data_IF_134100124432
#
_entry.id   IF_134100124432
#
_cell.length_a   1.000
_cell.length_b   1.000
_cell.length_c   1.000
_cell.angle_alpha   90.00
_cell.angle_beta   90.00
_cell.angle_gamma   90.00
#
_symmetry.space_group_name_H-M   'P 1'
#
loop_
_entity.id
_entity.type
_entity.pdbx_description
1 polymer ?
#
# COMPACT_ATOMS: atom_id res chain seq x y z
N UNK A 1 -4.74 18.97 8.16
CA UNK A 1 -4.72 16.99 8.49
C UNK A 1 -3.33 16.89 9.40
N UNK A 2 -3.63 16.50 10.34
CA UNK A 2 -2.34 16.13 11.50
C UNK A 2 -1.76 14.76 10.66
N UNK A 3 -0.31 15.05 10.89
CA UNK A 3 0.58 13.97 10.39
C UNK A 3 0.56 13.49 11.61
N UNK A 4 0.28 12.27 11.98
CA UNK A 4 0.66 11.73 13.51
C UNK A 4 1.48 10.55 12.56
N UNK A 5 2.68 10.62 12.54
CA UNK A 5 3.51 9.58 11.94
C UNK A 5 2.99 8.18 12.15
N UNK A 6 1.99 7.78 11.37
CA UNK A 6 0.77 6.73 11.34
C UNK A 6 2.12 5.27 10.87
N UNK A 7 1.56 4.38 11.63
CA UNK A 7 1.98 2.95 11.10
C UNK A 7 1.98 2.99 9.40
N UNK A 8 2.70 2.09 8.72
CA UNK A 8 2.62 1.79 7.19
C UNK A 8 1.31 1.07 6.46
N UNK A 9 0.56 0.89 7.07
CA UNK A 9 -0.56 0.63 6.39
C UNK A 9 -1.79 1.79 6.53
N UNK A 10 -1.84 2.53 7.85
CA UNK A 10 -2.64 3.69 7.66
C UNK A 10 -2.09 4.56 6.96
N UNK A 11 -0.53 4.50 6.39
CA UNK A 11 -0.33 5.60 5.70
C UNK A 11 -0.58 5.15 4.27
N UNK A 12 -0.85 3.45 3.73
CA UNK A 12 -1.10 3.09 2.44
C UNK A 12 -2.75 3.20 2.43
N UNK A 13 -3.69 3.10 3.36
CA UNK A 13 -4.98 3.44 3.85
C UNK A 13 -5.07 4.98 2.98
N UNK A 14 -4.39 6.18 3.64
CA UNK A 14 -4.84 7.26 3.53
C UNK A 14 -4.36 8.05 2.07
N UNK A 15 -3.28 6.86 1.47
CA UNK A 15 -2.87 7.17 -0.01
C UNK A 15 -4.19 6.90 -1.00
N UNK A 16 -4.58 5.54 -0.67
CA UNK A 16 -5.33 5.17 -1.26
C UNK A 16 -6.97 6.13 -1.56
N UNK A 17 -7.15 6.45 -0.38
CA UNK A 17 -8.41 7.35 -0.13
C UNK A 17 -7.98 8.57 -0.60
N UNK A 18 -7.33 9.21 -0.89
CA UNK A 18 -6.80 10.66 -1.35
C UNK A 18 -6.67 10.12 -2.94
N UNK A 19 -6.29 9.45 -3.04
CA UNK A 19 -5.84 9.00 -4.91
C UNK A 19 -7.32 8.71 -5.19
N UNK A 20 -7.81 8.21 -4.70
CA UNK A 20 -9.31 7.37 -5.48
C UNK A 20 -10.45 8.19 -4.76
N UNK A 21 -11.13 8.57 -5.81
CA UNK A 21 -12.40 9.39 -5.42
C UNK A 21 -13.46 8.07 -4.85
N UNK A 22 -13.81 8.29 -3.80
CA UNK A 22 -15.02 6.61 -3.49
C UNK A 22 -13.80 5.54 -3.02
N UNK A 23 -12.08 5.87 -2.79
CA UNK A 23 -11.23 4.95 -2.70
C UNK A 23 -12.05 4.38 -0.89
N UNK A 24 -11.62 2.91 -1.24
CA UNK A 24 -11.90 2.29 0.68
C UNK A 24 -11.01 2.39 1.15
N UNK A 25 -10.54 1.76 1.98
CA UNK A 25 -9.57 1.43 3.21
C UNK A 25 -8.88 -0.36 2.49
N UNK A 26 -8.07 -0.23 2.31
CA UNK A 26 -7.67 -1.72 1.89
C UNK A 26 -7.10 -2.59 3.21
N UNK A 27 -6.50 -1.63 4.46
CA UNK A 27 -5.76 -2.72 5.43
C UNK A 27 -6.77 -2.26 6.45
N UNK A 28 -7.42 -3.06 7.55
CA UNK A 28 -7.81 -2.76 8.09
C UNK A 28 -7.67 -3.96 10.02
N UNK A 29 -7.70 -2.35 10.76
CA UNK A 29 -6.86 -2.97 11.89
C UNK A 29 -7.18 -4.72 12.73
N UNK A 30 -6.11 -5.31 13.08
CA UNK A 30 -6.69 -6.50 13.67
C UNK A 30 -6.71 -5.69 15.45
N UNK A 31 -7.45 -7.03 16.14
CA UNK A 31 -7.17 -6.62 17.49
C UNK A 31 -5.64 -7.03 18.31
N UNK A 32 -4.80 -6.59 18.74
CA UNK A 32 -3.81 -6.82 19.44
C UNK A 32 -3.85 -6.96 21.13
N UNK A 33 -3.11 -7.55 21.56
CA UNK A 33 -2.78 -7.89 22.74
C UNK A 33 -1.28 -7.66 23.16
N UNK A 34 -0.87 -6.08 24.11
CA UNK A 34 0.66 -5.87 24.02
C UNK A 34 0.92 -5.96 22.91
N UNK A 35 2.52 -6.14 22.70
CA UNK A 35 3.13 -5.98 21.95
C UNK A 35 3.75 -7.23 20.88
N UNK A 36 2.69 -7.89 21.20
CA UNK A 36 3.40 -10.00 20.58
C UNK A 36 2.25 -10.44 20.19
N UNK A 37 1.01 -10.42 20.55
CA UNK A 37 0.15 -10.93 20.54
C UNK A 37 -1.11 -10.35 19.27
N UNK A 38 -1.71 -10.93 18.22
CA UNK A 38 -2.53 -10.66 17.42
C UNK A 38 -3.53 -11.56 17.62
N UNK A 39 -5.15 -11.21 18.26
CA UNK A 39 -6.24 -12.42 17.15
C UNK A 39 -6.70 -11.85 15.99
N UNK A 40 -6.91 -12.35 15.19
CA UNK A 40 -7.95 -12.54 13.93
C UNK A 40 -8.77 -11.97 13.42
N UNK A 41 -9.25 -11.00 14.52
CA UNK A 41 -10.72 -10.27 14.55
C UNK A 41 -10.27 -9.08 14.10
N UNK A 42 -10.97 -8.32 13.40
CA UNK A 42 -11.43 -6.49 13.13
C UNK A 42 -11.37 -5.46 15.02
N UNK A 43 -10.34 -4.80 14.78
CA UNK A 43 -10.69 -4.38 16.02
C UNK A 43 -12.18 -2.68 15.78
N UNK A 44 -12.82 -3.70 16.77
CA UNK A 44 -14.30 -2.66 15.96
C UNK A 44 -14.28 -1.25 16.81
N UNK A 45 -13.07 -0.84 17.59
CA UNK A 45 -13.31 0.51 18.72
C UNK A 45 -13.01 1.32 17.83
N UNK A 46 -11.91 0.67 16.51
CA UNK A 46 -11.80 2.35 15.65
C UNK A 46 -13.17 2.02 14.70
N UNK A 47 -13.21 3.65 14.11
CA UNK A 47 -14.08 4.11 13.07
C UNK A 47 -13.54 2.78 11.86
N UNK A 48 -13.53 1.98 11.91
CA UNK A 48 -13.25 1.02 10.68
C UNK A 48 -14.86 0.60 9.81
N UNK A 49 -15.19 0.64 8.66
CA UNK A 49 -16.09 0.29 8.02
C UNK A 49 -16.00 -1.14 7.25
N UNK A 50 -14.75 -1.79 7.63
CA UNK A 50 -14.32 -3.23 7.10
C UNK A 50 -16.06 -4.06 7.49
N UNK A 51 -16.16 -4.27 5.88
CA UNK A 51 -17.51 -5.63 6.02
C UNK A 51 -17.31 -6.44 6.70
N UNK A 52 -18.11 -6.69 7.49
CA UNK A 52 -18.28 -7.58 8.50
C UNK A 52 -18.92 -8.79 8.12
N UNK A 53 -19.70 -9.45 7.18
CA UNK A 53 -20.40 -10.06 6.35
C UNK A 53 -19.28 -11.42 6.15
N UNK A 54 -19.06 -12.44 6.78
CA UNK A 54 -18.78 -13.45 6.14
C UNK A 54 -17.18 -13.92 6.26
N UNK A 55 -16.35 -13.17 6.37
CA UNK A 55 -15.02 -13.80 6.08
C UNK A 55 -14.04 -14.77 7.53
N UNK A 56 -14.25 -15.65 6.94
CA UNK A 56 -13.43 -16.74 7.45
C UNK A 56 -12.08 -17.40 7.62
N UNK A 57 -11.34 -15.86 7.32
CA UNK A 57 -10.74 -15.97 6.91
C UNK A 57 -9.42 -14.39 6.75
N UNK A 58 -8.84 -14.39 7.32
CA UNK A 58 -7.99 -12.77 7.13
C UNK A 58 -6.55 -13.17 6.41
N UNK A 59 -6.33 -12.35 5.68
CA UNK A 59 -4.74 -12.43 4.99
C UNK A 59 -4.25 -11.17 6.02
N UNK A 60 -2.99 -11.49 6.64
CA UNK A 60 -2.67 -10.98 7.74
C UNK A 60 -1.54 -10.49 7.55
N UNK A 61 -1.46 -8.50 7.50
CA UNK A 61 0.31 -8.20 7.40
C UNK A 61 0.03 -7.30 9.12
N UNK A 62 1.53 -7.64 9.39
CA UNK A 62 1.75 -7.06 10.71
C UNK A 62 3.56 -6.20 10.47
N UNK A 63 3.68 -5.38 10.84
CA UNK A 63 5.20 -4.20 11.54
C UNK A 63 5.10 -4.03 12.79
N UNK A 64 6.46 -4.54 13.09
CA UNK A 64 6.86 -4.49 14.39
C UNK A 64 8.24 -3.52 14.69
N UNK A 65 7.82 -2.86 15.13
CA UNK A 65 9.58 -1.54 15.72
C UNK A 65 10.32 -2.74 16.83
N UNK A 66 11.15 -3.16 16.12
CA UNK A 66 12.35 -4.20 17.12
C UNK A 66 13.54 -3.69 16.27
N UNK A 67 14.76 -3.94 17.30
CA UNK A 67 16.17 -4.33 16.86
C UNK A 67 16.78 -5.64 16.63
N UNK A 68 15.40 -6.37 17.42
CA UNK A 68 15.60 -8.04 16.48
C UNK A 68 15.96 -8.40 15.33
N UNK A 69 16.62 -9.38 15.11
CA UNK A 69 17.46 -9.62 13.16
C UNK A 69 15.79 -10.71 13.05
N UNK A 70 15.43 -11.15 13.82
CA UNK A 70 14.35 -12.36 13.29
C UNK A 70 12.78 -12.08 14.21
N UNK A 71 12.04 -12.45 13.26
CA UNK A 71 10.84 -12.52 14.30
C UNK A 71 9.90 -13.77 14.22
N UNK A 72 9.57 -14.65 14.62
CA UNK A 72 8.82 -15.52 14.38
C UNK A 72 7.27 -15.63 15.17
N UNK A 73 6.38 -15.83 13.98
CA UNK A 73 4.81 -15.56 14.44
C UNK A 73 4.14 -16.96 14.39
N UNK A 74 3.59 -17.23 15.31
CA UNK A 74 3.20 -18.92 15.67
C UNK A 74 1.69 -18.61 16.22
N UNK A 75 0.70 -19.52 15.28
CA UNK A 75 -0.73 -19.46 15.15
C UNK A 75 -1.12 -20.38 16.11
N UNK A 76 -1.83 -19.91 17.36
CA UNK A 76 -3.04 -21.48 17.35
C UNK A 76 -4.43 -21.26 17.32
N UNK A 77 -4.93 -21.95 17.46
CA UNK A 77 -6.40 -22.30 17.40
C UNK A 77 -6.72 -21.80 15.58
N UNK A 78 -5.61 -22.59 14.67
CA UNK A 78 -5.61 -22.61 13.09
C UNK A 78 -4.07 -22.51 12.48
N UNK A 79 -3.86 -22.15 11.73
CA UNK A 79 -2.72 -22.19 10.77
C UNK A 79 -2.45 -21.51 9.84
N UNK A 80 -1.84 -20.74 9.77
CA UNK A 80 -1.23 -19.96 8.36
C UNK A 80 -1.18 -20.66 6.87
N UNK A 81 -1.94 -20.49 5.84
CA UNK A 81 -2.09 -20.79 4.58
C UNK A 81 -1.80 -19.63 4.08
N UNK A 82 -0.33 -20.05 3.62
CA UNK A 82 0.49 -18.88 2.53
C UNK A 82 0.61 -19.20 1.05
N UNK A 83 -0.07 -18.74 0.30
CA UNK A 83 -0.19 -19.11 -1.30
C UNK A 83 0.82 -18.40 -2.31
N UNK A 84 1.41 -19.22 -3.00
CA UNK A 84 2.27 -18.58 -3.52
C UNK A 84 2.05 -18.08 -4.60
N UNK A 85 2.27 -17.01 -5.04
CA UNK A 85 1.89 -16.17 -6.61
C UNK A 85 2.58 -16.68 -7.55
N UNK A 86 3.71 -17.73 -7.71
CA UNK A 86 4.65 -18.10 -8.48
C UNK A 86 3.81 -19.62 -9.26
N UNK A 87 3.34 -20.08 -7.90
CA UNK A 87 3.01 -21.56 -8.16
C UNK A 87 1.78 -21.86 -8.09
N UNK A 88 0.78 -21.20 -7.53
CA UNK A 88 -0.18 -21.06 -7.32
C UNK A 88 -0.60 -22.14 -6.23
N UNK A 89 0.65 -22.88 -5.84
CA UNK A 89 0.52 -23.63 -4.30
C UNK A 89 -0.06 -23.02 -2.75
N UNK A 90 -0.57 -23.84 -2.21
CA UNK A 90 -0.99 -23.34 -0.70
C UNK A 90 0.21 -24.42 0.14
N UNK A 91 0.34 -23.74 0.95
CA UNK A 91 1.41 -24.09 1.89
C UNK A 91 0.83 -23.69 3.49
N UNK A 92 0.65 -25.06 4.30
CA UNK A 92 0.19 -24.62 5.46
C UNK A 92 1.29 -25.31 6.51
N UNK A 93 1.22 -24.39 7.50
CA UNK A 93 2.23 -24.05 8.74
C UNK A 93 1.60 -23.81 10.01
N UNK A 94 1.95 -23.54 11.27
CA UNK A 94 1.65 -23.52 12.65
C UNK A 94 2.59 -21.93 12.68
N UNK A 95 3.60 -21.83 12.12
CA UNK A 95 4.22 -20.50 12.82
C UNK A 95 5.21 -20.17 10.98
N UNK A 96 5.42 -19.05 10.92
CA UNK A 96 6.50 -18.67 10.13
C UNK A 96 7.76 -17.73 10.46
N UNK A 97 8.68 -18.14 9.87
CA UNK A 97 9.79 -16.92 10.38
C UNK A 97 10.20 -15.91 9.10
N UNK A 98 10.83 -14.89 9.98
CA UNK A 98 11.06 -13.50 9.01
C UNK A 98 12.07 -13.29 9.67
N UNK A 99 13.13 -12.79 9.01
CA UNK A 99 14.42 -12.42 8.77
C UNK A 99 14.97 -11.09 8.43
N UNK A 100 15.77 -10.48 8.79
CA UNK A 100 16.04 -9.08 8.58
C UNK A 100 14.47 -7.85 9.09
N UNK A 101 14.44 -8.67 9.93
CA UNK A 101 13.44 -7.81 11.38
C UNK A 101 13.63 -6.06 11.48
N UNK A 102 14.95 -5.85 12.20
CA UNK A 102 15.86 -5.23 12.52
C UNK A 102 15.81 -3.78 11.33
N UNK A 103 15.36 -3.99 10.05
CA UNK A 103 15.21 -3.54 8.39
C UNK A 103 13.72 -2.67 8.23
N UNK A 104 12.42 -2.77 9.35
CA UNK A 104 11.71 -2.12 10.01
C UNK A 104 10.87 -2.16 8.40
N UNK A 105 10.82 -3.74 8.14
CA UNK A 105 9.70 -3.65 7.17
C UNK A 105 8.13 -4.48 7.38
N UNK A 106 7.18 -4.49 6.34
CA UNK A 106 6.32 -5.06 7.04
C UNK A 106 6.26 -6.79 6.66
N UNK A 107 5.58 -7.12 7.42
CA UNK A 107 5.75 -8.77 7.55
C UNK A 107 4.48 -9.28 7.02
N UNK A 108 4.22 -10.14 5.95
CA UNK A 108 3.34 -10.63 5.35
C UNK A 108 3.20 -12.28 6.05
N UNK A 109 2.37 -12.29 6.98
CA UNK A 109 1.79 -13.93 7.92
C UNK A 109 1.40 -14.71 6.68
N UNK A 110 0.86 -14.44 5.92
CA UNK A 110 -0.77 -15.19 5.20
C UNK A 110 -2.24 -15.13 5.93
N UNK A 111 -2.55 -16.34 5.23
CA UNK A 111 -4.04 -16.44 5.48
C UNK A 111 -4.23 -17.09 6.84
N UNK A 112 -5.18 -16.27 7.73
CA UNK A 112 -5.32 -17.19 9.34
C UNK A 112 -7.02 -16.92 9.46
N UNK A 113 -7.55 -18.37 9.73
CA UNK A 113 -8.80 -18.30 10.39
C UNK A 113 -9.10 -17.28 11.46
N UNK A 114 -10.48 -16.88 11.47
CA UNK A 114 -10.79 -16.00 12.33
C UNK A 114 -10.77 -16.66 13.57
N UNK A 115 -10.53 -15.56 14.80
CA UNK A 115 -10.66 -16.15 16.10
C UNK A 115 -9.25 -16.73 16.33
N UNK A 116 -8.32 -17.08 15.39
CA UNK A 116 -7.23 -17.54 15.89
C UNK A 116 -6.29 -16.67 16.52
N UNK A 117 -4.87 -17.00 17.64
CA UNK A 117 -4.13 -15.99 17.97
C UNK A 117 -2.37 -16.59 17.54
N UNK A 118 -1.85 -15.37 17.34
CA UNK A 118 -1.02 -15.40 16.44
C UNK A 118 -0.21 -14.50 17.87
N UNK A 119 1.12 -15.76 18.37
CA UNK A 119 2.49 -14.93 18.91
C UNK A 119 3.25 -14.53 18.02
N UNK A 120 3.98 -13.46 18.66
CA UNK A 120 4.96 -12.63 17.71
C UNK A 120 6.00 -13.13 18.55
N UNK A 121 7.05 -13.76 18.45
CA UNK A 121 8.33 -13.81 19.32
C UNK A 121 9.54 -12.88 18.83
N UNK A 122 10.54 -12.68 19.37
CA UNK A 122 11.99 -11.64 18.65
C UNK A 122 13.06 -12.74 19.19
N UNK A 123 14.18 -12.88 18.41
CA UNK A 123 15.49 -13.56 18.85
C UNK A 123 16.11 -13.25 19.87
N UNK A 124 17.08 -13.55 20.69
CA UNK A 124 17.58 -13.33 21.37
C UNK A 124 16.48 -12.61 22.71
N UNK A 125 15.40 -12.24 22.77
CA UNK A 125 15.30 -12.12 23.99
C UNK A 125 14.62 -10.58 23.63
N UNK A 126 14.92 -9.80 22.41
CA UNK A 126 14.85 -8.44 22.24
C UNK A 126 13.40 -8.02 22.11
N UNK A 127 13.10 -7.07 22.94
CA UNK A 127 12.04 -6.13 22.98
C UNK A 127 11.61 -5.69 22.05
N UNK A 128 9.91 -5.90 21.68
CA UNK A 128 9.38 -4.93 20.63
C UNK A 128 8.87 -3.88 21.73
N UNK A 129 9.26 -3.12 20.66
CA UNK A 129 8.55 -1.89 20.70
C UNK A 129 7.05 -0.97 20.97
N UNK A 130 6.82 -1.32 19.72
CA UNK A 130 5.42 -1.69 19.45
C UNK A 130 5.19 -2.74 18.38
N UNK A 131 3.80 -3.06 18.04
CA UNK A 131 3.19 -3.87 17.02
C UNK A 131 2.22 -3.01 16.27
N UNK A 132 1.77 -3.55 15.27
CA UNK A 132 0.71 -2.91 14.00
C UNK A 132 0.21 -3.84 13.30
N UNK A 133 -0.73 -4.46 13.65
CA UNK A 133 -1.45 -5.41 12.54
C UNK A 133 -2.70 -5.54 12.18
N UNK A 134 -2.73 -5.84 10.14
CA UNK A 134 -4.02 -5.43 9.99
C UNK A 134 -4.35 -6.85 9.01
N UNK A 135 -5.62 -6.87 8.63
CA UNK A 135 -6.04 -7.60 7.42
C UNK A 135 -6.19 -6.53 6.29
N UNK A 136 -5.43 -7.70 5.22
CA UNK A 136 -5.68 -6.60 3.83
C UNK A 136 -7.11 -7.33 3.19
N UNK A 137 -7.82 -6.47 2.57
CA UNK A 137 -9.13 -6.32 1.72
C UNK A 137 -8.70 -6.16 0.45
N UNK A 138 -8.45 -7.21 -0.25
CA UNK A 138 -8.58 -7.91 -1.47
C UNK A 138 -9.45 -7.18 -2.33
N UNK A 139 -11.04 -6.90 -1.46
CA UNK A 139 -12.08 -6.42 -2.82
C UNK A 139 -11.72 -5.01 -3.02
N UNK A 140 -11.40 -4.63 -1.61
CA UNK A 140 -11.69 -3.45 -1.93
C UNK A 140 -10.29 -2.86 -2.21
N UNK A 141 -9.08 -3.51 -2.57
CA UNK A 141 -7.92 -3.40 -3.32
C UNK A 141 -8.00 -3.50 -4.95
N UNK A 142 -8.75 -4.27 -4.92
CA UNK A 142 -9.39 -4.40 -6.27
C UNK A 142 -10.45 -3.32 -7.43
N UNK A 143 -10.95 -2.95 -6.09
CA UNK A 143 -12.15 -1.91 -6.76
C UNK A 143 -10.90 -0.71 -6.89
N UNK A 144 -10.03 0.20 -6.10
CA UNK A 144 -9.64 0.73 -6.02
C UNK A 144 -8.81 1.01 -7.06
N UNK A 145 -7.78 -0.35 -7.80
CA UNK A 145 -7.10 -0.46 -8.14
C UNK A 145 -7.52 -0.23 -10.06
N UNK A 146 -8.95 -0.91 -9.97
CA UNK A 146 -9.66 -1.01 -10.86
C UNK A 146 -10.22 1.12 -11.73
N UNK A 147 -10.40 1.43 -9.92
CA UNK A 147 -11.08 3.31 -10.71
C UNK A 147 -9.66 3.70 -11.04
N UNK A 148 -8.19 3.40 -10.18
CA UNK A 148 -7.47 4.11 -10.57
C UNK A 148 -6.91 3.80 -12.13
N UNK A 149 -7.08 2.67 -12.05
CA UNK A 149 -6.49 2.32 -13.73
C UNK A 149 -7.55 2.34 -15.24
N UNK A 150 -8.52 2.63 -14.58
CA UNK A 150 -9.56 2.99 -15.73
C UNK A 150 -9.56 4.25 -16.89
N UNK A 151 -8.51 4.85 -16.79
CA UNK A 151 -8.15 5.69 -17.73
C UNK A 151 -6.56 6.06 -17.96
N UNK A 152 -5.75 4.71 -18.06
CA UNK A 152 -3.85 4.58 -18.08
C UNK A 152 -3.57 5.84 -18.51
N UNK A 153 -2.57 6.53 -18.33
CA UNK A 153 -0.94 6.88 -19.26
C UNK A 153 -0.65 5.97 -20.48
N UNK A 154 -0.84 6.05 -21.34
CA UNK A 154 -0.06 4.70 -22.10
C UNK A 154 0.70 5.80 -22.93
N UNK A 155 2.19 4.77 -22.23
CA UNK A 155 3.74 5.81 -22.17
C UNK A 155 3.75 4.95 -24.05
N UNK A 156 4.02 5.59 -24.57
CA UNK A 156 4.50 5.13 -26.23
C UNK A 156 6.11 5.48 -26.71
N UNK A 157 6.65 6.26 -25.66
CA UNK A 157 8.53 6.79 -25.92
C UNK A 157 8.76 6.57 -24.82
N UNK A 158 9.70 5.89 -24.23
CA UNK A 158 10.52 6.39 -23.12
C UNK A 158 12.13 6.48 -23.11
N UNK A 159 12.66 7.47 -21.98
CA UNK A 159 14.30 7.71 -22.03
C UNK A 159 14.45 7.99 -20.82
N UNK A 160 15.74 8.17 -20.66
CA UNK A 160 16.26 8.85 -19.33
C UNK A 160 15.41 10.23 -18.99
N UNK A 161 15.51 11.14 -20.04
CA UNK A 161 15.00 12.88 -19.46
C UNK A 161 13.56 13.26 -20.65
N UNK A 162 12.71 12.13 -21.13
CA UNK A 162 11.85 11.95 -21.85
C UNK A 162 10.37 11.19 -21.58
N UNK A 163 9.34 11.21 -21.64
CA UNK A 163 8.38 10.18 -21.54
C UNK A 163 7.26 10.90 -22.12
N UNK A 164 6.86 9.92 -23.32
CA UNK A 164 5.67 10.46 -24.30
C UNK A 164 4.84 9.45 -24.47
N UNK A 165 3.22 9.95 -23.97
CA UNK A 165 2.45 8.81 -24.55
C UNK A 165 1.30 9.52 -24.81
N UNK A 166 -0.10 8.73 -24.57
CA UNK A 166 -1.37 9.34 -24.53
C UNK A 166 -2.62 8.64 -23.32
N UNK A 167 -3.47 10.00 -22.88
CA UNK A 167 -4.11 9.99 -22.20
C UNK A 167 -5.69 10.07 -22.71
N UNK A 168 -6.68 9.27 -22.27
CA UNK A 168 -8.07 9.30 -22.64
C UNK A 168 -8.88 9.11 -21.83
N UNK A 169 -9.60 10.59 -21.29
CA UNK A 169 -9.69 10.67 -20.20
C UNK A 169 -11.19 11.22 -20.96
N UNK A 170 -12.63 10.48 -19.71
CA UNK A 170 -14.35 11.43 -20.20
C UNK A 170 -14.35 12.67 -19.22
N UNK A 171 -13.53 12.57 -18.30
CA UNK A 171 -13.44 13.92 -17.16
C UNK A 171 -11.90 14.29 -17.08
N UNK A 172 -12.46 15.90 -17.02
CA UNK A 172 -11.06 16.60 -16.32
C UNK A 172 -10.57 15.81 -15.14
N UNK A 173 -9.48 15.36 -14.70
CA UNK A 173 -9.06 14.75 -13.63
C UNK A 173 -7.45 15.18 -13.62
N UNK A 174 -6.92 14.79 -12.88
CA UNK A 174 -5.54 14.85 -12.37
C UNK A 174 -4.78 13.38 -12.83
N UNK A 175 -3.97 13.74 -13.69
CA UNK A 175 -2.94 12.40 -14.09
C UNK A 175 -2.26 12.34 -13.02
N UNK A 176 -2.32 10.79 -12.10
CA UNK A 176 -1.56 10.45 -11.18
C UNK A 176 0.37 9.81 -11.61
N UNK A 177 0.82 10.27 -11.20
CA UNK A 177 2.21 9.39 -11.96
C UNK A 177 3.30 9.08 -10.30
N UNK A 178 4.02 8.11 -10.81
CA UNK A 178 5.01 7.64 -10.14
C UNK A 178 6.22 8.39 -10.15
N UNK A 179 6.48 9.60 -10.97
CA UNK A 179 7.87 10.21 -11.16
C UNK A 179 7.59 11.44 -9.88
N UNK A 180 8.73 11.42 -9.40
CA UNK A 180 9.09 12.08 -8.09
C UNK A 180 9.18 13.57 -8.62
N UNK A 181 8.56 14.36 -7.54
CA UNK A 181 8.54 15.55 -7.99
C UNK A 181 9.75 16.32 -7.63
N UNK A 182 10.26 16.90 -9.19
CA UNK A 182 11.43 17.63 -8.79
C UNK A 182 11.36 19.14 -10.25
N UNK A 183 11.83 19.93 -9.87
CA UNK A 183 11.70 21.37 -10.67
C UNK A 183 12.14 21.43 -12.05
N UNK A 184 13.39 20.18 -12.25
CA UNK A 184 13.83 20.06 -13.47
C UNK A 184 12.90 19.41 -14.60
N UNK A 185 11.39 18.66 -13.45
CA UNK A 185 10.34 17.95 -14.86
C UNK A 185 9.98 19.52 -15.00
N UNK A 186 9.40 19.24 -17.04
CA UNK A 186 8.17 20.07 -17.60
C UNK A 186 7.30 19.14 -18.21
N UNK A 187 6.10 19.56 -17.94
CA UNK A 187 5.32 18.70 -19.03
C UNK A 187 4.27 19.78 -19.28
N UNK A 188 4.02 18.84 -20.54
CA UNK A 188 3.65 19.49 -21.80
C UNK A 188 2.39 18.34 -21.79
N UNK A 189 1.05 19.49 -22.25
CA UNK A 189 -0.29 18.64 -22.79
C UNK A 189 -0.72 19.30 -24.25
N UNK A 190 -0.82 18.22 -25.00
CA UNK A 190 -0.63 18.79 -26.60
C UNK A 190 -0.19 19.96 -27.12
N UNK A 191 0.79 19.61 -26.80
CA UNK A 191 2.43 20.77 -27.02
C UNK A 191 2.08 21.85 -26.26
N UNK A 192 1.32 22.04 -25.53
CA UNK A 192 1.18 23.72 -24.23
C UNK A 192 1.88 22.87 -22.77
N UNK A 193 2.60 23.63 -22.33
CA UNK A 193 3.25 23.76 -21.08
C UNK A 193 1.97 23.91 -20.21
N UNK A 194 1.78 22.70 -19.27
CA UNK A 194 1.12 22.41 -18.00
C UNK A 194 1.74 22.77 -17.08
N UNK A 195 1.06 23.27 -15.86
CA UNK A 195 1.31 23.16 -14.93
C UNK A 195 1.24 21.33 -13.92
N UNK A 196 2.18 21.58 -13.19
CA UNK A 196 2.28 20.49 -12.48
C UNK A 196 2.23 20.83 -10.98
N UNK A 197 1.57 19.95 -10.22
CA UNK A 197 1.03 19.80 -8.90
C UNK A 197 2.30 18.81 -7.98
N UNK A 198 2.70 18.66 -7.15
CA UNK A 198 3.35 18.12 -5.76
C UNK A 198 2.02 17.61 -5.17
N UNK A 199 2.35 16.20 -5.43
CA UNK A 199 1.23 14.77 -4.74
C UNK A 199 1.77 13.97 -3.59
N UNK A 200 1.12 13.50 -2.70
CA UNK A 200 1.62 12.66 -2.04
C UNK A 200 2.64 13.24 -0.76
N UNK A 201 2.89 14.72 -0.74
CA UNK A 201 3.40 15.01 0.16
C UNK A 201 4.40 16.06 -0.35
N UNK A 202 4.06 15.73 -1.17
CA UNK A 202 5.60 16.70 -2.11
C UNK A 202 6.72 15.05 -2.66
N UNK A 203 5.82 14.05 -2.04
CA UNK A 203 7.26 13.18 -3.30
C UNK A 203 6.90 12.73 -4.59
N UNK A 204 5.10 13.23 -5.27
CA UNK A 204 5.45 12.64 -6.72
C UNK A 204 4.87 13.91 -7.54
N UNK A 205 4.72 13.42 -8.84
CA UNK A 205 4.65 14.64 -9.79
C UNK A 205 3.01 14.47 -10.28
N UNK A 206 1.85 15.20 -10.13
CA UNK A 206 0.64 14.85 -10.32
C UNK A 206 0.60 16.54 -12.13
N UNK A 207 -0.21 16.23 -13.00
CA UNK A 207 -0.68 16.77 -13.80
C UNK A 207 -2.52 17.33 -14.05
N UNK A 208 -2.71 18.00 -14.07
CA UNK A 208 -4.40 18.35 -14.25
C UNK A 208 -4.62 18.06 -15.73
N UNK A 209 -5.18 17.45 -16.03
CA UNK A 209 -5.99 17.35 -17.71
C UNK A 209 -7.20 17.73 -17.59
N UNK A 210 -7.51 18.39 -18.73
CA UNK A 210 -9.24 18.10 -19.45
C UNK A 210 -9.49 16.96 -19.75
N UNK A 211 -11.57 16.83 -20.16
CA UNK A 211 -12.07 15.88 -20.44
C UNK A 211 -11.53 15.50 -22.17
N UNK A 212 -11.22 14.52 -22.96
CA UNK A 212 -10.50 14.04 -24.34
C UNK A 212 -9.24 13.24 -23.82
N UNK A 213 -8.82 13.13 -25.48
CA UNK A 213 -7.54 12.53 -25.79
C UNK A 213 -6.35 13.02 -26.08
N UNK A 214 -5.80 13.06 -24.54
CA UNK A 214 -4.53 14.13 -24.81
C UNK A 214 -2.92 13.27 -25.10
N UNK A 215 -2.08 14.15 -26.06
CA UNK A 215 -0.57 13.94 -25.71
C UNK A 215 -0.02 14.68 -24.74
N UNK A 216 1.12 13.75 -23.66
CA UNK A 216 1.66 14.12 -22.73
C UNK A 216 3.13 13.64 -22.99
N UNK A 217 3.89 14.56 -22.66
CA UNK A 217 5.00 14.76 -22.86
C UNK A 217 5.54 15.09 -21.42
N UNK A 218 6.62 14.55 -20.55
CA UNK A 218 7.32 14.85 -19.85
C UNK A 218 8.77 15.17 -19.78
N UNK A 219 9.68 16.12 -19.82
CA UNK A 219 10.88 16.29 -20.34
C UNK A 219 11.60 16.74 -18.64
N UNK A 220 12.60 15.91 -18.51
CA UNK A 220 13.62 16.39 -17.83
C UNK A 220 14.78 17.30 -18.22
N UNK A 221 15.39 18.14 -17.17
CA UNK A 221 16.20 18.90 -17.33
C UNK A 221 17.16 19.02 -16.06
N UNK A 222 18.04 18.70 -16.22
CA UNK A 222 18.80 18.58 -14.90
C UNK A 222 19.53 19.99 -14.39
N UNK A 223 19.10 20.69 -13.23
CA UNK A 223 19.18 21.60 -12.70
C UNK A 223 21.23 21.80 -13.42
N UNK A 224 21.84 22.62 -13.53
CA UNK A 224 22.88 23.22 -13.76
C UNK A 224 23.70 23.23 -15.36
N UNK A 225 22.54 22.95 -16.43
CA UNK A 225 22.82 23.00 -17.63
C UNK A 225 21.96 24.33 -18.50
#
# INVERSE_FOLDING_TARGET
MNSEAGDPFTMQNNFVTSAVNGGQMIFHRLKTDGTNSITAQYNLEENDTANKSGTKVYDIYFYCETSAETLTATVSNGSIQDKSFVSSSVTTSTSKTFNSANQNYICHLGNVPEGATISISASDNTAISAMYAYAFDETAWEYDYNLLNANPYQVTSFSDTKIEGTLTTDKGNLLYTSIPYDKGWSVYVDGQKANTTAICKGALTGVMVTAGTHQITFKYTPRGF
#
